data_IF_906017027473
#
_entry.id   IF_906017027473
#
_cell.length_a   1.000
_cell.length_b   1.000
_cell.length_c   1.000
_cell.angle_alpha   90.00
_cell.angle_beta   90.00
_cell.angle_gamma   90.00
#
_symmetry.space_group_name_H-M   'P 1'
#
loop_
_entity.id
_entity.type
_entity.pdbx_description
1 polymer ?
#
# COMPACT_ATOMS: atom_id res chain seq x y z
N UNK A 1 -32.54 2.40 2.15
CA UNK A 1 -32.89 3.66 3.36
C UNK A 1 -32.10 3.28 4.64
N UNK A 2 -31.12 3.66 4.77
CA UNK A 2 -30.20 3.42 6.00
C UNK A 2 -30.71 3.73 7.42
N UNK A 3 -30.96 2.30 8.12
CA UNK A 3 -32.09 2.43 9.75
C UNK A 3 -31.41 3.66 10.54
N UNK A 4 -32.07 3.84 11.25
CA UNK A 4 -31.41 4.80 12.46
C UNK A 4 -30.51 4.15 13.70
N UNK A 5 -30.78 2.70 13.60
CA UNK A 5 -30.61 1.49 14.74
C UNK A 5 -29.18 1.21 13.90
N UNK A 6 -28.88 1.28 12.37
CA UNK A 6 -27.58 1.32 11.87
C UNK A 6 -26.65 2.35 11.97
N UNK A 7 -26.83 3.86 12.15
CA UNK A 7 -25.96 4.76 12.13
C UNK A 7 -25.50 4.79 13.85
N UNK A 8 -27.04 4.57 14.80
CA UNK A 8 -26.44 4.87 15.89
C UNK A 8 -25.42 3.58 16.23
N UNK A 9 -25.33 2.65 15.92
CA UNK A 9 -24.06 1.86 15.66
C UNK A 9 -22.98 1.54 15.24
N UNK A 10 -22.98 2.18 14.06
CA UNK A 10 -21.39 2.49 13.62
C UNK A 10 -21.19 3.78 14.56
N UNK A 11 -21.38 4.91 14.75
CA UNK A 11 -21.47 5.40 15.76
C UNK A 11 -20.50 5.37 16.99
N UNK A 12 -21.28 3.92 17.57
CA UNK A 12 -20.74 3.10 18.60
C UNK A 12 -19.52 2.51 18.20
N UNK A 13 -18.94 2.05 17.37
CA UNK A 13 -18.02 1.26 16.75
C UNK A 13 -16.88 1.82 16.44
N UNK A 14 -17.21 3.18 16.12
CA UNK A 14 -15.94 4.57 15.84
C UNK A 14 -16.12 4.66 17.08
N UNK A 15 -16.61 5.35 18.08
CA UNK A 15 -16.68 6.19 19.32
C UNK A 15 -15.75 5.22 20.35
N UNK A 16 -16.26 3.57 20.47
CA UNK A 16 -16.25 2.80 21.91
C UNK A 16 -15.48 1.64 21.20
N UNK A 17 -15.71 1.47 20.12
CA UNK A 17 -14.97 -0.09 20.00
C UNK A 17 -13.63 0.45 19.15
N UNK A 18 -13.36 1.71 18.91
CA UNK A 18 -11.92 2.21 17.64
C UNK A 18 -12.12 1.43 16.51
N UNK A 19 -13.09 1.98 15.93
CA UNK A 19 -12.86 1.63 14.17
C UNK A 19 -12.60 2.68 13.27
N UNK A 20 -11.59 2.31 12.79
CA UNK A 20 -10.81 3.27 11.98
C UNK A 20 -10.22 2.55 10.74
N UNK A 21 -10.27 3.43 9.73
CA UNK A 21 -10.10 3.60 8.76
C UNK A 21 -8.38 3.61 8.66
N UNK A 22 -7.93 2.42 8.64
CA UNK A 22 -6.86 2.07 8.24
C UNK A 22 -5.80 2.64 7.21
N UNK A 23 -6.31 3.13 5.82
CA UNK A 23 -5.42 3.83 5.06
C UNK A 23 -6.74 3.97 3.91
N UNK A 24 -6.22 5.33 3.47
CA UNK A 24 -6.55 5.22 2.10
C UNK A 24 -5.45 5.59 0.90
N UNK A 25 -5.30 4.26 -0.17
CA UNK A 25 -4.42 3.77 -1.04
C UNK A 25 -4.58 4.72 -2.25
N UNK A 26 -3.38 5.85 -2.34
CA UNK A 26 -4.06 5.72 -4.41
C UNK A 26 -3.20 5.66 -5.02
N UNK A 27 -3.50 4.31 -5.75
CA UNK A 27 -3.11 3.72 -6.99
C UNK A 27 -2.42 4.38 -8.29
N UNK A 28 -1.22 4.27 -8.76
CA UNK A 28 -0.93 5.35 -9.83
C UNK A 28 -0.07 4.40 -10.94
N UNK A 29 -0.84 4.32 -12.07
CA UNK A 29 0.42 3.36 -13.15
C UNK A 29 1.20 4.91 -13.11
N UNK A 30 2.45 4.01 -13.58
CA UNK A 30 3.87 5.01 -14.14
C UNK A 30 4.38 4.51 -15.74
N UNK A 31 3.28 4.05 -16.51
CA UNK A 31 3.88 2.85 -17.42
C UNK A 31 4.09 4.26 -18.75
N UNK A 32 3.30 5.25 -18.21
CA UNK A 32 3.52 6.72 -19.37
C UNK A 32 4.64 7.56 -19.47
N UNK A 33 5.64 7.30 -17.61
CA UNK A 33 6.27 7.68 -17.57
C UNK A 33 7.89 7.57 -18.27
N UNK A 34 7.86 6.29 -18.71
CA UNK A 34 8.90 5.16 -19.35
C UNK A 34 9.56 6.31 -20.09
N UNK A 35 10.93 6.24 -20.40
CA UNK A 35 11.80 6.96 -20.76
C UNK A 35 13.17 6.39 -20.75
N UNK A 36 13.69 6.46 -21.93
CA UNK A 36 15.44 6.12 -21.99
C UNK A 36 16.51 6.38 -21.16
N UNK A 37 16.20 7.67 -20.83
CA UNK A 37 16.70 8.79 -20.01
C UNK A 37 16.09 8.71 -18.18
N UNK A 38 16.54 7.56 -17.31
CA UNK A 38 16.28 8.27 -16.18
C UNK A 38 15.75 9.32 -15.13
N UNK A 39 16.85 10.62 -15.73
CA UNK A 39 16.28 12.14 -14.90
C UNK A 39 14.84 12.66 -15.79
N UNK A 40 14.75 12.14 -17.21
CA UNK A 40 13.85 12.38 -17.64
C UNK A 40 12.36 11.63 -16.99
N UNK A 41 12.44 10.32 -16.93
CA UNK A 41 11.46 8.94 -16.65
C UNK A 41 11.51 9.39 -14.84
N UNK A 42 12.35 10.01 -13.99
CA UNK A 42 12.13 10.67 -12.59
C UNK A 42 11.21 11.60 -13.01
N UNK A 43 11.42 12.64 -13.38
CA UNK A 43 10.71 14.03 -13.47
C UNK A 43 9.25 13.64 -14.34
N UNK A 44 9.00 12.71 -15.34
CA UNK A 44 7.48 12.36 -15.39
C UNK A 44 6.57 11.45 -14.05
N UNK A 45 7.51 11.00 -13.51
CA UNK A 45 7.17 10.05 -12.41
C UNK A 45 6.75 11.46 -11.11
N UNK A 46 7.55 12.69 -10.65
CA UNK A 46 7.63 13.12 -10.17
C UNK A 46 6.27 14.27 -10.33
N UNK A 47 6.38 14.83 -11.40
CA UNK A 47 5.21 15.60 -12.02
C UNK A 47 3.36 14.67 -11.92
N UNK A 48 3.55 13.34 -12.75
CA UNK A 48 2.64 12.86 -12.43
C UNK A 48 1.78 12.42 -11.10
N UNK A 49 2.86 12.11 -10.12
CA UNK A 49 1.96 11.84 -8.73
C UNK A 49 1.46 12.88 -7.76
N UNK A 50 2.15 14.37 -8.19
CA UNK A 50 1.84 15.75 -7.95
C UNK A 50 0.52 15.58 -8.62
N UNK A 51 0.99 15.40 -9.75
CA UNK A 51 -1.18 15.89 -10.39
C UNK A 51 -1.86 15.13 -9.66
N UNK A 52 -2.13 13.75 -9.76
CA UNK A 52 -3.19 12.49 -9.25
C UNK A 52 -3.32 13.44 -7.50
N UNK A 53 -2.35 13.19 -6.77
CA UNK A 53 -2.17 13.18 -5.21
C UNK A 53 -1.94 14.23 -4.74
N UNK A 54 -1.70 15.99 -5.28
CA UNK A 54 -1.24 16.58 -4.71
C UNK A 54 -2.77 17.16 -3.17
N UNK A 55 -4.31 16.10 -3.58
CA UNK A 55 -5.55 17.11 -2.85
C UNK A 55 -5.71 15.88 -1.61
N UNK A 56 -5.38 14.32 -1.96
CA UNK A 56 -5.18 13.63 -1.55
C UNK A 56 -5.10 13.25 -0.12
N UNK A 57 -4.52 14.02 0.83
CA UNK A 57 -4.34 13.93 2.65
C UNK A 57 -5.78 15.27 2.76
N UNK A 58 -5.51 16.25 2.13
CA UNK A 58 -6.89 17.35 2.15
C UNK A 58 -8.40 16.64 2.33
N UNK A 59 -8.59 16.14 1.06
CA UNK A 59 -9.24 14.84 0.88
C UNK A 59 -9.57 14.12 1.79
N UNK A 60 -9.11 13.34 2.47
CA UNK A 60 -8.79 12.72 3.68
C UNK A 60 -8.68 13.26 4.88
N UNK A 61 -8.29 14.05 5.22
CA UNK A 61 -8.65 14.96 6.59
C UNK A 61 -10.36 15.50 6.43
N UNK A 62 -10.51 16.44 5.06
CA UNK A 62 -12.54 16.46 4.89
C UNK A 62 -13.14 15.01 5.35
N UNK A 63 -12.78 14.13 4.77
CA UNK A 63 -13.88 12.86 4.86
C UNK A 63 -13.58 12.53 6.46
N UNK A 64 -12.35 13.02 7.04
CA UNK A 64 -12.63 12.58 8.69
C UNK A 64 -13.27 13.44 9.41
N UNK A 65 -13.36 14.73 9.16
CA UNK A 65 -14.47 15.68 9.57
C UNK A 65 -15.84 15.23 9.37
N UNK A 66 -15.68 15.16 8.47
CA UNK A 66 -17.70 15.05 7.75
C UNK A 66 -18.26 13.62 8.60
N UNK A 67 -17.43 12.21 8.73
CA UNK A 67 -17.91 11.42 9.29
C UNK A 67 -17.74 10.84 10.23
N UNK A 68 -16.70 11.40 10.91
CA UNK A 68 -15.73 11.54 12.46
C UNK A 68 -14.98 10.52 12.26
N UNK A 69 -14.68 9.65 11.48
CA UNK A 69 -13.92 8.41 11.98
C UNK A 69 -12.55 8.84 10.84
N UNK A 70 -11.67 8.43 11.89
CA UNK A 70 -10.33 8.55 11.69
C UNK A 70 -9.86 7.92 10.41
N UNK A 71 -8.89 8.44 9.91
CA UNK A 71 -7.81 7.94 8.38
C UNK A 71 -6.66 8.22 9.17
N UNK A 72 -6.24 6.76 9.26
CA UNK A 72 -4.92 6.95 9.98
C UNK A 72 -3.71 7.35 8.97
N UNK A 73 -3.92 6.80 7.43
CA UNK A 73 -2.48 7.09 6.53
C UNK A 73 -3.12 7.15 5.86
N UNK A 74 -2.53 8.15 5.04
CA UNK A 74 -2.78 8.22 3.49
C UNK A 74 -1.30 7.94 2.69
N UNK A 75 -1.65 7.16 1.26
CA UNK A 75 -0.71 6.39 1.09
C UNK A 75 -1.03 6.52 -0.59
N UNK A 76 0.16 6.20 -1.38
CA UNK A 76 0.90 6.10 -2.89
C UNK A 76 0.95 4.66 -3.12
N UNK A 77 0.27 3.79 -3.81
CA UNK A 77 1.37 2.78 -4.44
C UNK A 77 1.35 2.69 -6.08
N UNK A 78 2.62 3.00 -6.56
CA UNK A 78 3.07 3.16 -8.07
C UNK A 78 3.27 2.15 -8.63
N UNK A 79 3.23 1.57 -9.94
CA UNK A 79 3.77 0.42 -10.52
C UNK A 79 5.25 -0.13 -10.16
N UNK A 80 5.42 -1.52 -10.22
CA UNK A 80 6.97 -1.66 -9.74
C UNK A 80 7.70 -1.18 -10.58
N UNK A 81 8.61 -0.54 -9.94
CA UNK A 81 10.26 0.61 -10.24
C UNK A 81 10.84 -0.14 -11.17
N UNK A 82 10.85 -1.68 -10.90
CA UNK A 82 11.84 -2.52 -11.82
C UNK A 82 11.45 -2.17 -13.38
N UNK A 83 9.99 -2.33 -13.28
CA UNK A 83 9.35 -2.23 -15.04
C UNK A 83 9.75 -1.14 -15.22
N UNK A 84 10.29 0.11 -14.76
CA UNK A 84 10.44 1.33 -15.28
C UNK A 84 11.66 1.43 -15.30
N UNK A 85 12.26 1.27 -14.48
CA UNK A 85 14.11 1.67 -14.89
C UNK A 85 14.70 0.70 -15.61
N UNK A 86 13.84 -0.73 -16.15
CA UNK A 86 14.52 -1.50 -16.78
C UNK A 86 14.71 -0.96 -18.35
N UNK A 87 13.90 0.03 -18.68
CA UNK A 87 14.14 1.02 -20.13
C UNK A 87 15.13 1.85 -19.88
N UNK A 88 15.96 2.16 -18.51
CA UNK A 88 17.13 3.07 -18.74
C UNK A 88 18.22 2.08 -18.58
N UNK A 89 19.52 2.57 -19.04
CA UNK A 89 20.78 2.46 -19.06
C UNK A 89 21.45 2.44 -17.31
N UNK A 90 20.60 3.26 -16.65
CA UNK A 90 21.06 2.88 -15.48
C UNK A 90 21.75 1.48 -14.11
N UNK A 91 22.76 1.54 -13.54
CA UNK A 91 23.04 0.48 -12.96
C UNK A 91 22.96 0.44 -11.45
N UNK A 92 21.82 1.29 -11.04
CA UNK A 92 21.62 1.41 -9.97
C UNK A 92 19.94 2.12 -9.82
N UNK A 93 18.84 1.52 -8.95
CA UNK A 93 17.71 2.47 -9.09
C UNK A 93 17.06 3.59 -7.67
N UNK A 94 18.50 3.73 -7.47
CA UNK A 94 18.41 4.61 -6.21
C UNK A 94 17.80 5.72 -6.19
N UNK A 95 18.16 6.45 -7.61
CA UNK A 95 17.29 8.18 -7.58
C UNK A 95 16.03 7.91 -7.85
N UNK A 96 15.49 6.89 -8.21
CA UNK A 96 14.02 6.64 -8.47
C UNK A 96 13.35 6.66 -7.15
N UNK A 97 13.78 5.83 -6.12
CA UNK A 97 13.39 5.97 -4.64
C UNK A 97 13.42 7.61 -4.19
N UNK A 98 14.48 8.04 -4.36
CA UNK A 98 14.57 9.40 -3.59
C UNK A 98 13.32 10.39 -4.21
N UNK A 99 13.25 9.96 -5.77
CA UNK A 99 11.89 11.18 -6.01
C UNK A 99 10.91 10.64 -5.45
N UNK A 100 10.79 9.08 -5.48
CA UNK A 100 9.49 8.47 -4.58
C UNK A 100 9.62 9.64 -3.48
N UNK A 101 10.39 9.22 -2.97
CA UNK A 101 10.76 9.90 -1.35
C UNK A 101 10.49 11.39 -1.00
N UNK A 102 10.48 12.21 -2.69
CA UNK A 102 10.88 13.84 -2.28
C UNK A 102 9.15 14.18 -2.90
N UNK A 103 8.51 12.79 -3.90
CA UNK A 103 7.33 13.22 -3.62
C UNK A 103 6.16 13.70 -2.70
N UNK A 104 6.64 12.08 -2.15
CA UNK A 104 6.14 11.72 -0.61
C UNK A 104 5.75 12.72 0.08
N UNK A 105 6.86 13.30 0.23
CA UNK A 105 7.36 14.57 1.73
C UNK A 105 6.07 16.03 0.74
N UNK A 106 6.40 15.92 -0.65
CA UNK A 106 5.99 17.29 -1.45
C UNK A 106 4.20 17.24 -1.06
N UNK A 107 3.80 15.90 -1.17
CA UNK A 107 2.50 16.32 -1.10
C UNK A 107 1.39 15.48 0.34
N UNK A 108 2.84 15.09 0.97
CA UNK A 108 2.39 15.24 2.31
C UNK A 108 1.63 13.67 3.45
N UNK A 109 2.13 12.96 2.07
CA UNK A 109 1.65 11.19 2.60
C UNK A 109 2.55 10.41 3.70
N UNK A 110 1.77 9.26 4.27
CA UNK A 110 2.74 8.46 5.06
C UNK A 110 3.61 7.81 4.43
N UNK A 111 3.49 7.29 3.19
CA UNK A 111 4.16 6.05 2.73
C UNK A 111 3.69 5.78 1.04
N UNK A 112 4.97 5.78 0.42
CA UNK A 112 4.98 5.37 -0.93
C UNK A 112 5.69 4.17 -1.42
N UNK A 113 4.73 2.99 -2.03
CA UNK A 113 5.19 1.43 -1.92
C UNK A 113 5.48 1.20 -3.57
N UNK A 114 5.77 0.62 -3.98
CA UNK A 114 6.29 0.19 -5.72
C UNK A 114 7.50 0.28 -6.25
N UNK A 115 8.19 0.60 -5.33
CA UNK A 115 9.77 0.05 -5.27
C UNK A 115 10.07 -1.20 -5.22
N UNK A 116 9.49 -2.14 -6.28
CA UNK A 116 9.09 -3.27 -6.17
C UNK A 116 9.67 -4.17 -7.36
N UNK A 117 9.75 -5.33 -7.22
CA UNK A 117 9.95 -6.23 -8.81
C UNK A 117 9.14 -7.58 -8.15
N UNK A 118 8.97 -8.34 -9.40
CA UNK A 118 8.13 -9.88 -9.72
C UNK A 118 8.90 -10.71 -10.21
N UNK A 119 9.50 -11.70 -9.32
CA UNK A 119 10.86 -11.96 -9.87
C UNK A 119 10.67 -13.87 -9.57
N UNK A 120 9.07 -14.29 -9.19
CA UNK A 120 9.13 -15.57 -8.88
C UNK A 120 9.20 -16.63 -10.05
N UNK A 121 8.76 -16.05 -11.32
CA UNK A 121 9.52 -16.92 -12.30
C UNK A 121 10.82 -16.96 -12.82
N UNK A 122 11.78 -16.34 -12.22
CA UNK A 122 13.06 -15.28 -13.17
C UNK A 122 13.24 -14.05 -13.26
N UNK A 123 14.15 -13.37 -13.62
CA UNK A 123 14.95 -12.50 -13.50
C UNK A 123 14.99 -11.35 -14.65
N UNK A 124 14.27 -10.41 -14.86
CA UNK A 124 14.86 -9.40 -16.07
C UNK A 124 16.36 -8.61 -15.59
N UNK A 125 16.91 -7.90 -16.48
CA UNK A 125 17.85 -6.85 -15.99
C UNK A 125 17.27 -6.39 -15.48
N UNK A 126 16.58 -5.39 -14.99
CA UNK A 126 16.02 -4.43 -14.05
C UNK A 126 15.33 -5.31 -12.90
N UNK A 127 14.81 -6.02 -12.57
CA UNK A 127 14.62 -6.99 -11.38
C UNK A 127 15.98 -7.09 -10.75
N UNK A 128 16.79 -7.46 -11.17
CA UNK A 128 18.35 -7.71 -10.53
C UNK A 128 18.87 -5.98 -10.01
N UNK A 129 18.76 -5.23 -10.91
CA UNK A 129 18.65 -3.84 -10.64
C UNK A 129 18.26 -3.47 -9.04
N UNK A 130 17.11 -3.64 -9.61
CA UNK A 130 16.22 -3.33 -8.32
C UNK A 130 16.60 -3.88 -7.24
N UNK A 131 16.75 -5.37 -7.20
CA UNK A 131 16.83 -5.90 -5.92
C UNK A 131 18.08 -5.47 -5.39
N UNK A 132 19.07 -5.35 -6.05
CA UNK A 132 20.45 -5.08 -5.43
C UNK A 132 20.29 -3.11 -4.75
N UNK A 133 19.30 -2.30 -5.69
CA UNK A 133 19.35 -1.16 -5.52
C UNK A 133 18.51 -0.80 -3.81
N UNK A 134 17.91 -1.95 -3.24
CA UNK A 134 16.95 -2.34 -2.12
C UNK A 134 17.75 -1.33 -0.65
N UNK A 135 19.31 -1.86 -0.24
CA UNK A 135 19.72 -1.90 0.77
C UNK A 135 19.91 -0.51 0.81
N UNK A 136 20.50 0.41 0.01
CA UNK A 136 20.75 1.80 -0.42
C UNK A 136 19.38 2.71 -0.29
N UNK A 137 18.26 2.30 -1.33
CA UNK A 137 17.30 2.88 -1.15
C UNK A 137 16.48 3.27 -0.37
N UNK A 138 16.46 2.32 1.00
CA UNK A 138 15.73 2.02 1.78
C UNK A 138 16.46 2.69 3.12
N UNK A 139 17.98 3.03 2.77
CA UNK A 139 18.91 3.82 3.91
C UNK A 139 18.59 5.07 3.23
N UNK A 140 18.35 5.67 2.51
CA UNK A 140 18.84 7.13 2.07
C UNK A 140 17.21 7.94 1.73
N UNK A 141 16.11 7.08 1.89
CA UNK A 141 15.02 7.47 2.06
C UNK A 141 14.13 7.06 3.16
N UNK A 142 13.18 8.16 3.60
CA UNK A 142 12.17 7.54 4.94
C UNK A 142 10.63 6.94 4.70
N UNK A 143 10.22 7.82 3.65
CA UNK A 143 8.43 7.02 3.37
C UNK A 143 8.68 6.27 2.44
N UNK A 144 9.85 5.47 1.57
CA UNK A 144 9.61 4.63 0.11
C UNK A 144 9.48 2.95 1.37
N UNK A 145 8.78 2.68 0.72
CA UNK A 145 8.83 0.79 0.81
C UNK A 145 8.75 -0.16 -0.57
N UNK A 146 9.57 -0.76 0.06
CA UNK A 146 9.68 -2.02 -1.20
C UNK A 146 8.99 -3.26 -0.68
N UNK A 147 9.23 -4.48 -1.96
CA UNK A 147 8.42 -5.41 -2.01
C UNK A 147 9.49 -6.40 -3.03
N UNK A 148 9.54 -7.72 -3.07
CA UNK A 148 9.51 -8.35 -3.80
C UNK A 148 8.76 -9.69 -3.66
N UNK A 149 8.30 -9.92 -4.78
CA UNK A 149 7.07 -11.56 -5.20
C UNK A 149 8.39 -12.45 -5.26
N UNK A 150 8.78 -13.48 -4.94
CA UNK A 150 9.53 -14.56 -4.96
C UNK A 150 8.96 -16.09 -5.42
N UNK A 151 7.67 -15.75 -5.49
CA UNK A 151 6.98 -17.01 -5.39
C UNK A 151 5.36 -17.11 -5.69
N UNK A 152 5.17 -17.84 -6.63
CA UNK A 152 3.70 -18.10 -6.93
C UNK A 152 3.14 -19.94 -7.26
N UNK A 153 2.10 -19.82 -6.80
CA UNK A 153 1.50 -20.97 -6.74
C UNK A 153 1.53 -21.42 -8.22
N UNK A 154 1.75 -21.08 -9.32
CA UNK A 154 1.03 -21.20 -10.46
C UNK A 154 2.60 -21.29 -10.98
N UNK A 155 3.59 -20.75 -10.32
CA UNK A 155 5.36 -21.17 -11.05
C UNK A 155 6.08 -21.96 -10.37
N UNK A 156 5.71 -21.82 -8.56
CA UNK A 156 6.20 -22.94 -7.46
C UNK A 156 7.28 -21.61 -7.32
N UNK A 157 8.42 -21.49 -6.17
CA UNK A 157 10.09 -20.52 -5.90
C UNK A 157 10.50 -20.27 -6.56
N UNK A 158 10.85 -19.49 -6.76
CA UNK A 158 12.27 -19.00 -7.35
C UNK A 158 13.32 -18.87 -5.72
N UNK A 159 13.80 -20.05 -5.47
CA UNK A 159 15.12 -20.64 -4.96
C UNK A 159 15.99 -19.31 -5.30
N UNK A 160 16.68 -19.16 -6.20
CA UNK A 160 17.80 -18.28 -6.38
C UNK A 160 17.63 -16.75 -5.80
N UNK A 161 15.92 -16.57 -6.02
CA UNK A 161 15.09 -14.81 -5.56
C UNK A 161 15.47 -14.61 -3.98
N UNK A 162 15.26 -16.41 -3.45
CA UNK A 162 14.70 -16.60 -2.04
C UNK A 162 16.51 -16.15 -0.90
N UNK A 163 17.01 -16.86 -1.78
CA UNK A 163 18.87 -16.74 -1.28
C UNK A 163 19.27 -15.29 -1.49
N UNK A 164 19.02 -14.88 -2.17
CA UNK A 164 19.51 -12.95 -2.53
C UNK A 164 18.79 -12.24 -1.62
N UNK A 165 17.43 -12.28 -1.86
CA UNK A 165 16.66 -11.84 -0.54
C UNK A 165 17.32 -11.75 0.94
N UNK A 166 17.56 -13.32 1.17
CA UNK A 166 17.96 -13.20 2.53
C UNK A 166 19.40 -12.49 2.63
N UNK A 167 20.21 -12.21 2.14
CA UNK A 167 21.45 -11.26 2.05
C UNK A 167 20.79 -9.95 1.93
N UNK A 168 19.74 -9.60 1.14
CA UNK A 168 19.39 -7.93 0.47
C UNK A 168 18.76 -7.02 2.30
N UNK A 169 17.77 -8.16 2.60
CA UNK A 169 17.52 -8.09 3.85
C UNK A 169 18.47 -7.48 5.26
N UNK A 170 19.48 -8.49 5.17
CA UNK A 170 20.77 -8.36 6.39
C UNK A 170 21.41 -7.08 6.08
N UNK A 171 21.80 -6.80 4.43
CA UNK A 171 22.16 -5.66 4.26
C UNK A 171 21.34 -4.46 4.66
N UNK A 172 20.06 -4.33 3.90
CA UNK A 172 19.52 -3.34 4.44
C UNK A 172 19.30 -2.55 5.71
N UNK A 173 19.39 -3.98 6.83
CA UNK A 173 19.28 -3.66 7.80
C UNK A 173 20.45 -3.05 8.52
N UNK A 174 21.80 -3.68 8.32
CA UNK A 174 22.86 -2.75 8.98
C UNK A 174 23.23 -1.61 8.38
N UNK A 175 23.15 -1.20 6.96
CA UNK A 175 22.78 0.60 6.34
C UNK A 175 22.05 0.94 7.19
N UNK A 176 21.01 0.35 8.05
CA UNK A 176 19.88 0.99 9.10
C UNK A 176 20.62 1.18 10.57
N UNK A 177 21.39 0.36 10.96
CA UNK A 177 21.67 -0.04 11.99
C UNK A 177 21.50 1.12 13.12
N UNK A 178 22.41 2.43 12.76
CA UNK A 178 22.22 3.19 13.85
C UNK A 178 20.94 4.16 14.06
N UNK A 179 20.04 3.69 13.10
CA UNK A 179 18.48 3.88 13.26
C UNK A 179 17.85 2.58 13.84
N UNK A 180 18.23 1.68 14.72
CA UNK A 180 17.58 0.22 14.65
C UNK A 180 17.09 -0.44 13.92
N UNK A 181 17.98 -0.91 12.16
CA UNK A 181 17.34 -1.49 11.49
C UNK A 181 15.99 -0.50 10.32
N UNK A 182 15.64 -0.09 11.08
CA UNK A 182 14.61 0.70 10.12
C UNK A 182 13.92 0.40 8.28
N UNK A 183 14.84 0.01 7.24
CA UNK A 183 15.57 -0.10 6.63
C UNK A 183 14.27 -1.37 6.47
N UNK A 184 14.84 -2.31 7.57
CA UNK A 184 13.93 -3.34 7.40
C UNK A 184 12.40 -3.93 7.38
N UNK A 185 11.93 -2.74 7.82
CA UNK A 185 10.68 -2.41 8.65
C UNK A 185 9.48 -2.01 7.67
N UNK A 186 10.48 -1.57 5.70
CA UNK A 186 9.81 -0.74 4.75
C UNK A 186 10.13 -2.03 3.99
N UNK A 187 10.25 -3.32 3.96
CA UNK A 187 11.09 -4.26 2.74
C UNK A 187 10.16 -4.99 3.39
N UNK A 188 9.31 -5.76 2.06
CA UNK A 188 8.41 -6.82 2.25
C UNK A 188 9.12 -8.05 1.36
N UNK A 189 8.84 -9.54 1.67
CA UNK A 189 9.02 -10.58 0.48
C UNK A 189 7.88 -10.85 0.74
N UNK A 190 7.31 -10.88 -0.48
CA UNK A 190 6.36 -11.79 -1.13
C UNK A 190 6.31 -13.73 -1.56
N UNK A 191 5.32 -14.23 -1.36
CA UNK A 191 4.73 -15.34 -1.95
C UNK A 191 3.71 -14.91 -2.51
N UNK A 192 2.86 -15.60 -3.41
CA UNK A 192 1.85 -14.97 -4.13
C UNK A 192 0.93 -13.85 -3.81
N UNK A 193 1.98 -12.20 -4.02
CA UNK A 193 1.16 -11.50 -4.21
C UNK A 193 0.17 -11.21 -5.10
N UNK A 194 -0.68 -10.61 -4.71
CA UNK A 194 -2.18 -10.38 -5.66
C UNK A 194 -1.21 -9.92 -7.25
N UNK A 195 -2.06 -9.45 -7.92
CA UNK A 195 -1.87 -8.52 -9.03
C UNK A 195 -1.57 -7.12 -9.04
N UNK A 196 -2.07 -6.26 -8.02
CA UNK A 196 -1.57 -5.35 -7.11
C UNK A 196 -1.43 -5.53 -5.91
N UNK A 197 -1.30 -4.50 -5.16
CA UNK A 197 -1.63 -4.69 -3.52
C UNK A 197 -1.39 -2.98 -2.92
N UNK A 198 -2.64 -2.89 -2.27
CA UNK A 198 -2.25 -1.39 -2.02
C UNK A 198 -2.18 -1.27 -0.49
N UNK A 199 -1.62 -2.26 0.35
CA UNK A 199 -1.12 -2.11 1.77
C UNK A 199 0.34 -2.21 1.98
N UNK A 200 0.88 -1.27 2.55
CA UNK A 200 2.33 -1.31 3.06
C UNK A 200 2.48 -2.54 4.06
N UNK A 201 3.82 -2.67 4.26
CA UNK A 201 5.04 -2.21 3.49
C UNK A 201 4.83 -2.87 1.97
N UNK A 202 3.98 -3.52 1.99
CA UNK A 202 4.26 -4.53 0.45
C UNK A 202 3.67 -3.92 -0.75
N UNK A 203 3.06 -2.15 -0.55
CA UNK A 203 2.35 -2.05 -1.77
C UNK A 203 2.65 -1.81 -2.88
N UNK A 204 2.30 -2.16 -4.00
CA UNK A 204 2.44 -1.72 -5.66
C UNK A 204 1.39 -1.94 -6.44
N UNK A 205 1.07 -1.06 -7.73
CA UNK A 205 0.01 -1.05 -8.55
C UNK A 205 0.23 -1.90 -9.50
N UNK A 206 -0.27 -2.98 -9.83
CA UNK A 206 -0.29 -3.83 -11.14
C UNK A 206 -0.56 -2.99 -12.02
N UNK A 207 -0.24 -3.66 -13.57
CA UNK A 207 -0.22 -3.63 -14.62
C UNK A 207 -1.21 -3.86 -15.35
N UNK A 208 -2.61 -4.61 -14.39
CA UNK A 208 -4.13 -5.01 -14.88
C UNK A 208 -5.01 -3.78 -14.24
N UNK A 209 -4.38 -3.16 -13.40
CA UNK A 209 -4.93 -2.02 -12.38
C UNK A 209 -5.36 -0.24 -13.80
N UNK A 210 -6.24 0.42 -13.49
CA UNK A 210 -6.16 1.32 -14.34
C UNK A 210 -5.38 2.51 -13.95
N UNK A 211 -5.53 3.94 -14.87
CA UNK A 211 -4.80 4.85 -14.56
C UNK A 211 -4.24 5.30 -13.42
N UNK A 212 -4.98 5.38 -12.90
CA UNK A 212 -5.19 5.54 -11.06
C UNK A 212 -6.37 5.36 -10.42
N UNK A 213 -6.29 5.15 -9.15
CA UNK A 213 -7.64 4.46 -8.43
C UNK A 213 -7.48 4.80 -7.01
N UNK A 214 -8.24 4.61 -6.15
CA UNK A 214 -8.70 4.73 -4.45
C UNK A 214 -9.15 3.02 -3.64
N UNK A 215 -8.12 2.94 -2.85
CA UNK A 215 -8.52 1.91 -2.39
C UNK A 215 -8.45 2.19 -0.75
N UNK A 216 -9.09 1.54 -0.35
CA UNK A 216 -9.38 1.75 1.34
C UNK A 216 -9.52 0.66 2.07
N UNK A 217 -8.53 0.52 3.26
CA UNK A 217 -7.82 -0.11 4.17
C UNK A 217 -9.30 -0.05 5.50
N UNK A 218 -9.61 -1.03 6.26
CA UNK A 218 -10.29 -0.64 7.42
C UNK A 218 -9.37 -1.69 8.75
N UNK A 219 -9.73 -1.06 9.80
CA UNK A 219 -9.42 -1.53 11.06
C UNK A 219 -10.35 -2.62 11.55
N UNK A 220 -10.20 -4.05 11.46
CA UNK A 220 -11.29 -4.70 12.18
C UNK A 220 -11.52 -5.30 13.41
N UNK A 221 -10.01 -5.39 14.24
CA UNK A 221 -9.75 -6.55 14.96
C UNK A 221 -10.05 -6.04 16.57
N UNK A 222 -10.69 -4.71 16.51
CA UNK A 222 -10.96 -4.32 17.92
C UNK A 222 -12.37 -4.44 17.84
N UNK A 223 -13.00 -4.19 16.72
CA UNK A 223 -14.51 -4.12 16.67
C UNK A 223 -14.35 -5.47 16.83
N UNK A 224 -14.33 -6.79 15.97
CA UNK A 224 -14.71 -8.04 16.34
C UNK A 224 -14.39 -8.67 17.76
N UNK A 225 -13.43 -8.41 18.24
CA UNK A 225 -13.04 -8.49 19.90
C UNK A 225 -14.12 -8.24 20.44
N UNK A 226 -14.57 -6.95 20.48
CA UNK A 226 -16.11 -6.19 21.26
C UNK A 226 -17.16 -7.43 20.72
N UNK A 227 -17.76 -7.80 19.65
CA UNK A 227 -18.33 -8.05 19.53
C UNK A 227 -18.51 -10.12 20.29
N UNK A 228 -17.50 -10.54 20.07
CA UNK A 228 -16.58 -12.05 20.71
C UNK A 228 -16.69 -11.83 21.92
N UNK A 229 -16.34 -10.76 22.92
CA UNK A 229 -16.46 -10.92 24.07
C UNK A 229 -17.56 -10.62 24.83
N UNK A 230 -18.61 -10.46 24.14
CA UNK A 230 -20.24 -10.56 24.58
C UNK A 230 -21.20 -11.72 24.67
N UNK A 231 -20.19 -12.56 23.63
CA UNK A 231 -20.78 -13.99 23.15
C UNK A 231 -19.84 -15.09 24.19
N UNK A 232 -19.93 -14.72 25.02
CA UNK A 232 -19.03 -15.53 26.20
C UNK A 232 -20.08 -17.05 26.54
N UNK A 233 -19.54 -18.80 25.62
CA UNK A 233 -20.49 -19.63 26.05
C UNK A 233 -21.87 -19.83 24.94
N UNK A 234 -21.75 -18.89 24.17
CA UNK A 234 -22.51 -18.88 22.99
C UNK A 234 -21.67 -20.14 22.08
N UNK A 235 -22.48 -20.80 21.09
CA UNK A 235 -22.23 -21.52 20.10
C UNK A 235 -21.46 -21.05 18.87
N UNK A 236 -20.76 -22.08 18.35
CA UNK A 236 -19.75 -21.75 16.97
C UNK A 236 -19.95 -20.89 15.96
N UNK A 237 -21.78 -21.41 15.57
CA UNK A 237 -22.21 -20.97 14.93
C UNK A 237 -22.92 -19.63 15.14
N UNK A 238 -23.24 -19.13 15.96
CA UNK A 238 -23.83 -17.98 16.65
C UNK A 238 -22.50 -17.07 16.84
N UNK A 239 -21.40 -17.51 16.95
CA UNK A 239 -20.24 -16.64 16.83
C UNK A 239 -19.70 -16.09 15.51
N UNK A 240 -19.76 -17.13 14.71
CA UNK A 240 -19.47 -16.85 13.47
C UNK A 240 -20.18 -15.61 12.42
N UNK A 241 -22.06 -16.39 12.75
CA UNK A 241 -22.21 -15.06 12.53
C UNK A 241 -22.41 -13.55 12.69
N UNK A 242 -22.28 -13.77 13.81
CA UNK A 242 -21.68 -12.44 14.53
C UNK A 242 -20.76 -11.70 14.30
N UNK A 243 -19.12 -12.54 13.69
CA UNK A 243 -18.23 -11.81 12.66
C UNK A 243 -18.78 -11.80 11.49
N UNK A 244 -19.18 -12.57 10.91
CA UNK A 244 -19.90 -12.03 9.38
C UNK A 244 -20.48 -10.81 9.40
N UNK A 245 -21.51 -10.60 10.22
CA UNK A 245 -22.30 -9.21 10.35
C UNK A 245 -21.61 -8.19 10.76
N UNK A 246 -20.56 -8.30 11.42
CA UNK A 246 -19.54 -7.28 11.96
C UNK A 246 -19.03 -6.99 11.11
N UNK A 247 -18.50 -8.07 10.51
CA UNK A 247 -17.66 -7.68 8.87
C UNK A 247 -17.84 -6.78 8.15
N UNK A 248 -19.43 -7.32 7.47
CA UNK A 248 -20.40 -6.82 6.44
C UNK A 248 -20.47 -5.46 7.35
N UNK A 249 -20.64 -5.23 8.09
CA UNK A 249 -20.86 -3.84 8.77
C UNK A 249 -19.72 -2.73 8.13
N UNK A 250 -18.19 -3.12 8.81
CA UNK A 250 -17.42 -2.24 8.76
C UNK A 250 -16.67 -2.02 7.42
N UNK A 251 -17.01 -3.42 6.47
CA UNK A 251 -16.39 -3.06 4.85
C UNK A 251 -17.50 -1.70 4.56
N UNK A 252 -18.89 -1.96 4.78
CA UNK A 252 -19.81 -0.79 4.69
C UNK A 252 -18.97 0.51 4.98
N UNK A 253 -18.50 1.03 5.91
CA UNK A 253 -17.90 2.05 6.39
C UNK A 253 -16.55 2.23 5.44
N UNK A 254 -16.05 1.29 5.44
CA UNK A 254 -14.80 2.05 3.96
C UNK A 254 -15.04 2.06 3.20
N UNK A 255 -16.25 1.05 2.34
CA UNK A 255 -17.09 2.16 0.93
C UNK A 255 -17.58 3.19 1.15
N UNK A 256 -18.08 3.68 2.48
CA UNK A 256 -18.64 4.66 2.05
C UNK A 256 -17.63 5.73 1.98
N UNK A 257 -16.40 5.55 2.57
CA UNK A 257 -15.59 6.69 2.87
C UNK A 257 -14.64 6.19 1.17
N UNK A 258 -14.47 5.45 0.69
CA UNK A 258 -13.73 5.13 -0.65
C UNK A 258 -14.53 5.35 -1.99
N UNK A 259 -16.06 5.84 -2.00
CA UNK A 259 -16.76 6.47 -2.92
C UNK A 259 -16.79 8.08 -2.22
N UNK A 260 -16.57 8.47 -1.10
CA UNK A 260 -16.51 9.60 -1.19
C UNK A 260 -15.19 10.15 -2.01
N UNK A 261 -13.87 9.53 -1.14
CA UNK A 261 -12.68 10.27 -1.70
C UNK A 261 -12.65 10.44 -3.16
N UNK A 262 -13.13 9.01 -4.05
CA UNK A 262 -13.19 8.85 -5.24
C UNK A 262 -14.12 10.09 -5.96
N UNK A 263 -15.07 10.96 -5.39
CA UNK A 263 -15.75 11.42 -5.91
C UNK A 263 -14.96 12.86 -5.61
N UNK A 264 -14.73 12.96 -4.56
CA UNK A 264 -13.79 14.37 -4.53
C UNK A 264 -12.23 14.58 -5.10
N UNK A 265 -11.86 13.45 -5.27
CA UNK A 265 -10.72 13.85 -5.83
C UNK A 265 -10.82 13.24 -7.54
N UNK A 266 -12.17 13.19 -8.31
CA UNK A 266 -12.47 12.31 -9.68
C UNK A 266 -11.49 11.76 -9.44
N UNK A 267 -11.71 10.64 -9.28
CA UNK A 267 -10.43 9.15 -9.44
C UNK A 267 -11.59 8.18 -8.88
N UNK A 268 -11.73 6.72 -9.72
CA UNK A 268 -12.53 6.05 -9.11
C UNK A 268 -12.08 4.97 -8.25
N UNK A 269 -13.07 4.39 -7.42
CA UNK A 269 -12.69 3.75 -6.46
C UNK A 269 -12.37 2.44 -7.28
N UNK A 270 -11.63 1.86 -6.35
CA UNK A 270 -10.90 0.35 -6.66
C UNK A 270 -11.82 -0.66 -5.68
N UNK A 271 -11.01 -1.41 -4.22
CA UNK A 271 -11.60 -1.89 -3.74
C UNK A 271 -11.79 -1.79 -1.82
N UNK A 272 -12.29 -1.96 -1.58
CA UNK A 272 -12.09 -2.13 0.25
C UNK A 272 -11.75 -3.63 0.63
N UNK A 273 -11.08 -3.41 1.63
CA UNK A 273 -10.12 -4.55 2.42
C UNK A 273 -10.32 -4.16 4.13
#
# INVERSE_FOLDING_TARGET
MINPYEILETIRMIDQEKLDIRTITMGISLRDCIDGDGNLARKKIYNKIIKCAKDLVKVGEKIESKYGIPIINKRVAVTPISIIGEATDEKNYVEFAKTMDKVADAIGIDFIGGFSALVHKGYTNGDKILIESIPEALSSTKKVCSSVNVATTKTGINMDAVKQMGTIIKKTSELTAKQGGIGATKLVVFTNAPEDNPFMAGAFHGIGEPECVINVGISGPGVVRAVVKNLKDAPFDKVAEEIKKTVFKITRVGQLVALEASKLLNIPFGIVD
#
